data_IF_941867391434
#
_entry.id   IF_941867391434
#
_cell.length_a   1.000
_cell.length_b   1.000
_cell.length_c   1.000
_cell.angle_alpha   90.00
_cell.angle_beta   90.00
_cell.angle_gamma   90.00
#
_symmetry.space_group_name_H-M   'P 1'
#
loop_
_entity.id
_entity.type
_entity.pdbx_description
1 polymer ?
#
# COMPACT_ATOMS: atom_id res chain seq x y z
N UNK A 1 38.34 -33.78 25.34
CA UNK A 1 37.69 -33.63 24.52
C UNK A 1 37.03 -31.80 24.15
N UNK A 2 37.69 -31.77 23.30
CA UNK A 2 36.88 -29.92 23.15
C UNK A 2 36.49 -30.14 21.60
N UNK A 3 35.00 -30.13 21.47
CA UNK A 3 34.64 -29.53 20.18
C UNK A 3 35.07 -28.56 20.13
N UNK A 4 35.75 -27.86 19.27
CA UNK A 4 35.67 -26.51 18.27
C UNK A 4 34.75 -27.01 17.33
N UNK A 5 33.42 -26.28 17.62
CA UNK A 5 32.16 -25.73 16.42
C UNK A 5 33.09 -24.69 15.37
N UNK A 6 33.47 -25.26 14.48
CA UNK A 6 34.00 -24.78 12.93
C UNK A 6 32.70 -24.52 12.18
N UNK A 7 32.21 -23.42 12.32
CA UNK A 7 30.92 -22.90 11.70
C UNK A 7 31.71 -21.85 10.44
N UNK A 8 31.87 -22.75 9.41
CA UNK A 8 32.43 -22.31 8.04
C UNK A 8 31.21 -21.51 7.73
N UNK A 9 30.84 -20.17 7.82
CA UNK A 9 30.20 -19.72 6.71
C UNK A 9 30.59 -19.05 5.81
N UNK A 10 30.90 -20.00 4.59
CA UNK A 10 30.84 -19.53 3.00
C UNK A 10 29.43 -18.38 2.69
N UNK A 11 29.63 -17.62 3.77
CA UNK A 11 28.01 -16.72 3.06
C UNK A 11 28.98 -15.10 2.57
N UNK A 12 28.64 -15.79 1.09
CA UNK A 12 28.91 -14.25 0.67
C UNK A 12 28.14 -13.49 1.30
N UNK A 13 28.54 -12.25 0.92
CA UNK A 13 28.86 -11.13 1.78
C UNK A 13 28.10 -10.32 0.88
N UNK A 14 26.77 -10.37 0.98
CA UNK A 14 25.83 -9.53 -0.55
C UNK A 14 26.48 -8.04 0.18
N UNK A 15 27.15 -7.09 -1.03
CA UNK A 15 27.23 -5.36 -0.53
C UNK A 15 25.15 -5.18 -0.18
N UNK A 16 25.59 -4.37 0.43
CA UNK A 16 24.07 -3.48 1.18
C UNK A 16 23.23 -2.98 -0.55
N UNK A 17 23.94 -2.60 -1.50
CA UNK A 17 23.01 -1.97 -2.10
C UNK A 17 23.07 -3.16 -3.64
N UNK A 18 23.33 -4.19 -3.35
CA UNK A 18 22.86 -5.68 -4.27
C UNK A 18 21.81 -6.21 -3.64
N UNK A 19 21.30 -5.77 -2.06
CA UNK A 19 20.48 -6.28 -2.08
C UNK A 19 18.89 -6.49 -2.75
N UNK A 20 18.51 -7.15 -3.89
CA UNK A 20 17.45 -7.21 -4.44
C UNK A 20 16.03 -6.43 -4.16
N UNK A 21 16.08 -6.69 -3.12
CA UNK A 21 14.14 -6.21 -1.91
C UNK A 21 14.70 -4.25 -2.35
N UNK A 22 15.81 -4.18 -2.62
CA UNK A 22 15.73 -2.23 -2.81
C UNK A 22 15.44 -1.67 -4.09
N UNK A 23 15.71 -3.02 -5.48
CA UNK A 23 15.17 -2.54 -6.99
C UNK A 23 13.54 -2.80 -6.34
N UNK A 24 13.10 -3.51 -6.11
CA UNK A 24 11.67 -4.32 -5.94
C UNK A 24 10.52 -3.03 -5.15
N UNK A 25 10.99 -2.30 -4.01
CA UNK A 25 10.44 -1.14 -3.50
C UNK A 25 10.60 0.05 -3.90
N UNK A 26 11.42 0.12 -4.88
CA UNK A 26 11.83 1.52 -5.90
C UNK A 26 10.66 0.76 -6.77
N UNK A 27 10.41 -0.20 -7.67
CA UNK A 27 9.49 -0.59 -8.33
C UNK A 27 8.53 -0.23 -8.30
N UNK A 28 7.90 -0.54 -7.17
CA UNK A 28 6.51 -0.58 -6.53
C UNK A 28 6.12 0.78 -6.47
N UNK A 29 7.04 1.69 -5.26
CA UNK A 29 6.55 3.02 -4.72
C UNK A 29 6.45 3.75 -6.49
N UNK A 30 7.26 3.47 -7.35
CA UNK A 30 7.29 4.06 -8.72
C UNK A 30 5.73 3.77 -9.67
N UNK A 31 5.87 2.74 -9.64
CA UNK A 31 4.26 2.23 -9.84
C UNK A 31 3.02 2.41 -9.76
N UNK A 32 2.81 2.50 -8.08
CA UNK A 32 2.04 3.13 -7.08
C UNK A 32 2.04 4.42 -7.08
N UNK A 33 3.21 5.40 -7.64
CA UNK A 33 3.36 6.75 -7.60
C UNK A 33 2.43 7.51 -9.31
N UNK A 34 2.68 6.22 -10.07
CA UNK A 34 2.51 6.34 -11.40
C UNK A 34 0.71 6.46 -11.75
N UNK A 35 -0.05 5.56 -10.78
CA UNK A 35 -1.20 5.53 -10.83
C UNK A 35 -1.73 6.57 -10.17
N UNK A 36 -1.06 6.86 -8.95
CA UNK A 36 -1.95 8.09 -8.41
C UNK A 36 -2.66 9.00 -9.01
N UNK A 37 -1.17 9.14 -10.19
CA UNK A 37 -1.43 10.77 -10.99
C UNK A 37 -2.17 10.50 -12.37
N UNK A 38 -2.28 8.76 -12.83
CA UNK A 38 -3.04 8.35 -13.70
C UNK A 38 -4.10 9.14 -14.14
N UNK A 39 -4.81 9.53 -15.44
CA UNK A 39 -6.02 10.42 -15.73
C UNK A 39 -7.28 8.56 -15.43
N UNK A 40 -8.15 9.15 -15.58
CA UNK A 40 -9.24 8.11 -15.78
C UNK A 40 -9.78 7.20 -17.02
N UNK A 41 -9.89 6.46 -16.60
CA UNK A 41 -9.96 5.13 -18.26
C UNK A 41 -8.84 4.55 -18.56
N UNK A 42 -8.46 4.34 -19.83
CA UNK A 42 -7.35 2.61 -19.90
C UNK A 42 -5.97 3.07 -18.70
N UNK A 43 -5.63 4.23 -18.77
CA UNK A 43 -4.60 4.90 -18.11
C UNK A 43 -4.42 4.40 -17.38
N UNK A 44 -5.38 4.91 -15.91
CA UNK A 44 -5.35 4.46 -14.60
C UNK A 44 -5.59 3.31 -14.64
N UNK A 45 -6.37 2.11 -15.71
CA UNK A 45 -6.16 0.89 -15.25
C UNK A 45 -5.05 0.23 -15.47
N UNK A 46 -4.11 0.21 -16.60
CA UNK A 46 -3.15 0.08 -16.93
C UNK A 46 -1.56 0.33 -16.51
N UNK A 47 -2.39 1.63 -15.31
CA UNK A 47 -1.02 1.88 -14.05
C UNK A 47 -1.64 1.00 -12.64
N UNK A 48 -3.03 0.67 -12.95
CA UNK A 48 -3.44 -0.11 -11.35
C UNK A 48 -2.63 -1.74 -11.29
N UNK A 49 -2.65 -1.79 -12.79
CA UNK A 49 -2.14 -3.63 -13.23
C UNK A 49 -0.86 -3.21 -13.33
N UNK A 50 0.04 -2.74 -13.47
CA UNK A 50 1.64 -2.62 -12.97
C UNK A 50 1.92 -1.99 -12.07
N UNK A 51 1.15 -1.42 -11.04
CA UNK A 51 0.97 -1.26 -9.51
C UNK A 51 1.06 -2.43 -8.24
N UNK A 52 0.10 -3.80 -9.40
CA UNK A 52 -0.19 -4.72 -8.47
C UNK A 52 1.00 -5.96 -9.37
N UNK A 53 1.36 -5.79 -10.24
CA UNK A 53 2.14 -6.98 -10.72
C UNK A 53 3.63 -6.45 -9.69
N UNK A 54 3.52 -5.06 -9.67
CA UNK A 54 4.87 -4.91 -9.02
C UNK A 54 4.71 -5.24 -7.71
N UNK A 55 3.61 -5.10 -7.01
CA UNK A 55 3.34 -5.96 -5.58
C UNK A 55 3.60 -7.19 -5.22
N UNK A 56 3.05 -7.74 -6.42
CA UNK A 56 3.39 -9.80 -6.08
C UNK A 56 4.62 -9.78 -6.62
N UNK A 57 5.98 -9.43 -7.35
CA UNK A 57 7.10 -9.16 -7.45
C UNK A 57 7.81 -8.75 -6.26
N UNK A 58 7.30 -7.43 -5.82
CA UNK A 58 8.10 -7.17 -4.07
C UNK A 58 7.74 -8.41 -3.48
N UNK A 59 6.43 -8.88 -3.22
CA UNK A 59 6.28 -9.55 -2.29
C UNK A 59 7.31 -11.04 -2.73
N UNK A 60 7.53 -11.57 -3.67
CA UNK A 60 7.96 -12.46 -3.95
C UNK A 60 9.28 -12.42 -3.71
N UNK A 61 9.80 -11.27 -3.73
CA UNK A 61 11.70 -10.85 -4.00
C UNK A 61 11.97 -11.40 -2.48
N UNK A 62 13.20 -12.04 -2.50
CA UNK A 62 14.01 -11.90 -1.09
C UNK A 62 14.67 -10.86 -0.66
N UNK A 63 14.96 -11.27 0.66
CA UNK A 63 15.68 -10.51 0.94
C UNK A 63 16.62 -10.67 1.38
N UNK A 64 17.92 -10.04 0.57
CA UNK A 64 19.13 -10.96 1.46
C UNK A 64 20.51 -10.35 2.52
N UNK A 65 20.11 -8.93 2.96
CA UNK A 65 20.27 -8.51 3.46
C UNK A 65 19.30 -8.32 5.19
N UNK A 66 20.08 -7.89 6.23
CA UNK A 66 19.23 -7.23 7.60
C UNK A 66 18.85 -6.14 7.19
N UNK A 67 19.37 -5.03 6.68
CA UNK A 67 18.76 -3.68 6.33
C UNK A 67 17.69 -4.41 5.14
N UNK A 68 17.75 -4.70 4.15
CA UNK A 68 16.64 -5.01 3.35
C UNK A 68 15.17 -5.46 3.64
N UNK A 69 15.69 -6.15 4.67
CA UNK A 69 14.22 -6.90 5.74
C UNK A 69 13.71 -5.85 6.27
N UNK A 70 14.57 -4.24 7.30
CA UNK A 70 13.89 -3.37 7.78
C UNK A 70 13.14 -2.53 6.78
N UNK A 71 14.10 -2.28 5.77
CA UNK A 71 13.00 -1.29 4.52
C UNK A 71 12.23 -2.01 3.98
N UNK A 72 11.70 -3.54 3.95
CA UNK A 72 10.69 -3.80 3.33
C UNK A 72 9.64 -4.16 4.73
N UNK A 73 10.12 -4.02 5.98
CA UNK A 73 8.94 -4.20 7.09
C UNK A 73 8.41 -2.48 7.09
N UNK A 74 8.97 -1.52 6.68
CA UNK A 74 8.72 -0.24 6.89
C UNK A 74 7.96 0.47 5.59
N UNK A 75 7.85 -0.39 4.20
CA UNK A 75 7.34 -0.04 3.05
C UNK A 75 5.89 -0.83 2.96
N UNK A 76 6.47 -2.48 3.40
CA UNK A 76 4.75 -2.94 3.88
C UNK A 76 4.32 -2.10 4.72
N UNK A 77 4.34 -2.06 6.04
CA UNK A 77 3.38 -1.17 6.53
C UNK A 77 3.17 0.39 5.95
N UNK A 78 3.58 0.59 5.70
CA UNK A 78 3.02 1.84 5.23
C UNK A 78 2.16 1.33 3.49
N UNK A 79 2.31 0.50 3.00
CA UNK A 79 1.39 -0.12 2.20
C UNK A 79 -0.09 -0.77 2.83
N UNK A 80 0.40 -1.52 3.79
CA UNK A 80 -1.25 -1.96 4.85
C UNK A 80 -1.94 -0.63 4.95
N UNK A 81 -0.90 0.75 5.67
CA UNK A 81 -1.57 2.09 6.17
C UNK A 81 -2.60 2.22 5.39
N UNK A 82 -1.58 2.19 3.98
CA UNK A 82 -2.59 3.58 3.09
C UNK A 82 -4.12 2.92 2.16
N UNK A 83 -3.51 1.50 1.66
CA UNK A 83 -3.97 0.14 0.82
C UNK A 83 -5.03 -0.20 1.95
N UNK A 84 -5.23 0.06 3.41
CA UNK A 84 -6.59 -0.78 4.27
C UNK A 84 -7.77 -0.41 3.54
N UNK A 85 -8.41 0.65 3.31
CA UNK A 85 -9.49 1.11 2.87
C UNK A 85 -10.10 -0.02 1.38
N UNK A 86 -8.64 -0.50 0.61
CA UNK A 86 -8.88 -1.05 -0.32
C UNK A 86 -8.50 -2.66 -0.53
N UNK A 87 -8.46 -2.91 0.88
CA UNK A 87 -7.83 -4.65 1.13
C UNK A 87 -8.61 -5.78 0.33
N UNK A 88 -10.22 -5.94 0.02
CA UNK A 88 -10.64 -6.60 -1.02
C UNK A 88 -10.49 -6.36 -2.17
N UNK A 89 -10.22 -5.43 -2.95
CA UNK A 89 -9.28 -5.54 -4.24
C UNK A 89 -8.13 -6.44 -4.30
N UNK A 90 -7.75 -6.76 -3.74
CA UNK A 90 -6.51 -7.30 -3.80
C UNK A 90 -6.78 -9.24 -3.01
N UNK A 91 -8.31 -9.25 -3.59
CA UNK A 91 -8.56 -10.93 -3.60
C UNK A 91 -8.78 -11.42 -4.84
N UNK A 92 -7.86 -12.64 -4.63
CA UNK A 92 -7.78 -13.08 -6.25
C UNK A 92 -8.86 -14.19 -6.12
N UNK A 93 -9.90 -14.98 -6.49
CA UNK A 93 -10.84 -16.12 -6.84
C UNK A 93 -9.59 -17.17 -7.71
N UNK A 94 -9.29 -17.73 -6.39
CA UNK A 94 -8.78 -19.17 -6.25
C UNK A 94 -6.51 -18.71 -6.82
N UNK A 95 -6.57 -17.47 -6.11
CA UNK A 95 -4.80 -17.07 -6.75
C UNK A 95 -5.10 -16.51 -4.58
N UNK A 96 -3.91 -16.20 -4.53
CA UNK A 96 -2.85 -15.85 -3.16
C UNK A 96 -3.31 -14.32 -3.17
N UNK A 97 -4.48 -14.25 -1.97
CA UNK A 97 -4.43 -12.85 -1.62
C UNK A 97 -3.44 -12.22 -1.39
N UNK A 98 -2.79 -10.88 -2.17
CA UNK A 98 -1.77 -10.26 -1.78
C UNK A 98 -1.64 -9.31 -0.29
N UNK A 99 -2.50 -8.77 -0.03
CA UNK A 99 -3.20 -8.64 1.08
C UNK A 99 -2.46 -9.04 2.17
N UNK A 100 -3.09 -10.66 2.02
CA UNK A 100 -2.68 -11.56 3.23
C UNK A 100 -1.47 -11.68 3.45
N UNK A 101 -0.53 -12.15 1.82
CA UNK A 101 0.53 -12.31 1.88
C UNK A 101 1.41 -11.00 2.43
N UNK A 102 1.61 -9.71 2.12
CA UNK A 102 1.82 -8.80 2.52
C UNK A 102 1.79 -8.60 4.25
N UNK A 103 0.81 -8.61 4.66
CA UNK A 103 0.31 -9.03 6.28
C UNK A 103 1.27 -10.56 7.16
N UNK A 104 1.13 -10.91 6.17
CA UNK A 104 2.26 -12.30 6.83
C UNK A 104 3.61 -11.84 6.78
N UNK A 105 3.91 -11.95 5.68
CA UNK A 105 5.51 -11.37 5.13
C UNK A 105 6.20 -10.18 6.40
N UNK A 106 5.44 -8.85 6.60
CA UNK A 106 5.28 -8.11 7.90
C UNK A 106 5.52 -8.37 8.90
N UNK A 107 4.82 -9.24 9.20
CA UNK A 107 4.67 -10.30 10.91
C UNK A 107 6.03 -10.64 10.64
N UNK A 108 6.18 -12.20 9.89
CA UNK A 108 7.68 -12.85 9.70
C UNK A 108 9.02 -11.98 9.96
N UNK A 109 9.19 -11.06 8.89
CA UNK A 109 10.08 -10.16 8.87
C UNK A 109 10.26 -9.32 10.52
N UNK A 110 9.51 -8.92 10.83
CA UNK A 110 9.08 -7.96 12.66
C UNK A 110 9.97 -9.39 13.43
N UNK A 111 9.20 -10.54 13.28
CA UNK A 111 9.30 -11.61 14.66
C UNK A 111 10.85 -12.11 13.90
N UNK A 112 11.28 -11.93 12.79
CA UNK A 112 12.95 -12.50 12.53
C UNK A 112 14.03 -11.30 13.25
N UNK A 113 13.66 -10.23 13.08
CA UNK A 113 14.38 -8.99 13.60
C UNK A 113 14.15 -8.57 14.90
N UNK A 114 13.30 -9.17 15.36
CA UNK A 114 12.79 -8.58 16.60
C UNK A 114 12.13 -7.23 16.79
N UNK A 115 11.63 -6.63 15.71
CA UNK A 115 11.38 -5.32 15.52
C UNK A 115 9.37 -5.22 15.33
N UNK A 116 8.96 -6.09 16.57
CA UNK A 116 7.46 -6.25 16.72
C UNK A 116 6.60 -5.11 16.48
N UNK A 117 5.66 -4.92 15.52
CA UNK A 117 4.74 -3.62 15.83
C UNK A 117 4.34 -3.81 16.96
N UNK A 118 4.54 -2.04 17.72
CA UNK A 118 4.27 -2.62 19.40
C UNK A 118 2.71 -1.78 18.98
N UNK A 119 1.73 -3.17 18.56
CA UNK A 119 0.79 -2.92 18.80
C UNK A 119 0.52 -2.78 20.68
N UNK A 120 -0.25 -1.73 20.84
CA UNK A 120 -0.13 -1.43 22.15
C UNK A 120 -1.75 -2.29 22.55
N UNK A 121 -1.49 -3.09 22.87
CA UNK A 121 -2.41 -3.98 23.01
C UNK A 121 -2.81 -4.10 24.75
N UNK A 122 -4.04 -4.16 25.28
CA UNK A 122 -4.65 -3.77 26.80
C UNK A 122 -3.32 -5.03 27.71
N UNK A 123 -2.37 -4.71 28.18
CA UNK A 123 -1.69 -5.91 29.01
C UNK A 123 -3.01 -6.34 30.29
N UNK A 124 -3.50 -7.37 30.32
CA UNK A 124 -3.65 -8.15 31.60
C UNK A 124 -2.93 -8.39 32.77
N UNK A 125 -3.78 -7.95 33.48
CA UNK A 125 -2.60 -7.99 35.23
C UNK A 125 -3.32 -9.42 35.22
N UNK A 126 -2.70 -9.65 36.34
CA UNK A 126 -2.71 -10.68 37.19
C UNK A 126 -4.41 -10.51 37.95
N UNK A 127 -4.50 -9.16 38.16
CA UNK A 127 -5.91 -9.16 38.70
C UNK A 127 -6.82 -8.83 37.87
N UNK A 128 -6.79 -9.13 36.54
CA UNK A 128 -8.17 -9.37 35.85
C UNK A 128 -7.97 -7.38 35.13
N UNK A 129 -7.54 -6.74 35.18
CA UNK A 129 -7.68 -5.90 34.60
C UNK A 129 -6.73 -4.97 33.84
N UNK A 130 -6.74 -4.71 32.82
CA UNK A 130 -6.54 -4.37 32.06
C UNK A 130 -5.26 -3.03 31.88
N UNK A 131 -4.25 -3.01 31.69
CA UNK A 131 -3.53 -1.76 31.69
C UNK A 131 -3.32 -1.62 30.09
N UNK A 132 -4.27 -0.83 29.23
CA UNK A 132 -3.96 -0.42 28.15
C UNK A 132 -4.00 0.77 27.96
N UNK A 133 -2.97 1.64 26.90
CA UNK A 133 -3.74 2.94 26.62
C UNK A 133 -5.11 2.83 26.43
N UNK A 134 -5.22 3.96 27.21
CA UNK A 134 -6.94 4.58 27.10
C UNK A 134 -6.93 5.00 25.43
N UNK A 135 -7.00 4.26 24.56
CA UNK A 135 -7.80 4.37 23.05
C UNK A 135 -8.34 5.22 23.56
N UNK A 136 -8.96 6.38 23.55
CA UNK A 136 -10.21 7.48 23.32
C UNK A 136 -10.93 6.82 21.60
N UNK A 137 -11.46 6.62 22.09
CA UNK A 137 -12.51 6.22 20.61
C UNK A 137 -13.61 7.29 20.62
N UNK A 138 -13.03 8.66 20.79
CA UNK A 138 -13.49 9.56 20.13
C UNK A 138 -12.73 9.52 18.84
N UNK A 139 -13.52 9.78 17.43
CA UNK A 139 -13.38 9.26 16.02
C UNK A 139 -12.21 10.30 16.26
N UNK A 140 -10.84 10.73 15.80
CA UNK A 140 -10.18 11.82 15.36
C UNK A 140 -10.48 11.97 14.17
N UNK A 141 -11.39 12.80 14.29
CA UNK A 141 -11.46 13.10 12.49
C UNK A 141 -9.84 13.41 12.03
N UNK A 142 -9.72 12.45 11.46
CA UNK A 142 -8.62 13.01 10.71
C UNK A 142 -8.79 13.53 9.46
N UNK A 143 -8.81 15.10 9.84
CA UNK A 143 -9.38 15.96 8.70
C UNK A 143 -8.24 16.25 7.62
N UNK A 144 -8.50 14.78 7.10
CA UNK A 144 -8.68 15.29 5.11
C UNK A 144 -8.16 13.87 4.17
N UNK A 145 -9.03 13.37 3.98
CA UNK A 145 -8.47 11.94 2.82
C UNK A 145 -8.57 13.19 1.33
N UNK A 146 -7.16 12.07 1.22
CA UNK A 146 -6.89 13.25 -0.29
C UNK A 146 -8.25 12.71 -1.63
N UNK A 147 -9.65 12.20 -1.06
CA UNK A 147 -10.25 11.78 -2.04
C UNK A 147 -11.19 13.00 -1.84
N UNK A 148 -10.89 14.40 -1.12
CA UNK A 148 -11.51 15.39 -1.36
C UNK A 148 -11.51 16.37 -2.98
N UNK A 149 -10.23 15.82 -3.45
CA UNK A 149 -9.46 16.06 -5.28
C UNK A 149 -10.25 15.14 -6.35
N UNK A 150 -10.51 13.97 -5.57
CA UNK A 150 -11.47 13.52 -6.48
C UNK A 150 -12.76 13.17 -6.84
N UNK A 151 -13.70 14.11 -5.39
CA UNK A 151 -15.27 14.35 -5.18
C UNK A 151 -15.15 15.84 -6.24
N UNK A 152 -13.94 16.78 -5.86
CA UNK A 152 -14.06 17.84 -7.03
C UNK A 152 -13.90 17.78 -8.14
N UNK A 153 -13.36 17.20 -8.92
CA UNK A 153 -13.47 16.25 -9.92
C UNK A 153 -14.51 15.76 -10.53
N UNK A 154 -15.17 14.65 -9.90
CA UNK A 154 -16.36 14.25 -9.88
C UNK A 154 -17.60 15.14 -10.36
N UNK A 155 -17.54 16.59 -9.59
CA UNK A 155 -19.01 17.54 -9.70
C UNK A 155 -18.30 18.42 -10.41
N UNK A 156 -17.20 18.78 -11.10
CA UNK A 156 -16.89 19.20 -11.92
C UNK A 156 -17.21 18.93 -13.63
N UNK A 157 -16.94 17.49 -13.86
CA UNK A 157 -16.88 16.79 -14.97
C UNK A 157 -18.74 16.77 -15.22
N UNK A 158 -19.49 16.75 -14.42
CA UNK A 158 -20.95 16.58 -14.45
C UNK A 158 -21.62 18.34 -14.76
N UNK A 159 -20.73 19.06 -13.91
CA UNK A 159 -21.44 20.71 -14.56
C UNK A 159 -20.94 21.10 -15.95
N UNK A 160 -19.83 20.40 -16.47
CA UNK A 160 -19.46 20.71 -17.43
C UNK A 160 -20.14 19.66 -18.69
N UNK A 161 -20.41 18.61 -18.54
CA UNK A 161 -21.11 17.81 -19.47
C UNK A 161 -22.67 18.49 -19.56
N UNK A 162 -23.35 18.82 -18.20
CA UNK A 162 -24.23 19.94 -18.37
C UNK A 162 -24.65 21.53 -18.88
N UNK A 163 -23.47 22.20 -19.33
CA UNK A 163 -22.91 22.92 -19.40
C UNK A 163 -23.06 23.00 -21.20
N UNK A 164 -22.28 21.77 -21.63
CA UNK A 164 -22.05 21.11 -23.21
C UNK A 164 -23.90 21.04 -23.55
N UNK A 165 -24.49 20.16 -22.48
CA UNK A 165 -26.04 20.15 -23.33
C UNK A 165 -26.85 21.09 -23.32
N UNK A 166 -27.02 21.73 -22.45
CA UNK A 166 -27.76 23.17 -22.68
C UNK A 166 -27.64 24.06 -23.12
N UNK A 167 -26.03 24.24 -23.52
CA UNK A 167 -24.91 25.31 -24.63
C UNK A 167 -25.81 24.75 -26.46
N UNK A 168 -25.52 23.21 -26.62
CA UNK A 168 -25.63 22.82 -27.36
C UNK A 168 -27.24 22.97 -27.98
N UNK A 169 -28.18 22.83 -27.43
CA UNK A 169 -29.95 22.40 -27.21
C UNK A 169 -29.89 24.06 -27.89
N UNK A 170 -29.51 25.32 -26.75
CA UNK A 170 -29.63 26.91 -27.04
C UNK A 170 -29.12 27.15 -28.10
N UNK A 171 -28.02 26.61 -28.72
CA UNK A 171 -27.61 27.21 -30.08
C UNK A 171 -28.21 26.47 -31.45
N UNK A 172 -28.77 24.97 -31.15
CA UNK A 172 -29.26 24.18 -32.36
C UNK A 172 -31.22 25.15 -32.08
N UNK A 173 -31.93 25.76 -30.80
CA UNK A 173 -32.77 26.03 -30.69
C UNK A 173 -33.02 27.53 -31.40
N UNK A 174 -31.51 28.36 -31.50
CA UNK A 174 -31.81 29.61 -32.05
C UNK A 174 -31.75 29.30 -33.71
N UNK A 175 -30.18 28.44 -33.86
CA UNK A 175 -30.15 28.34 -35.69
C UNK A 175 -31.32 27.84 -36.31
N UNK A 176 -32.63 27.30 -35.63
CA UNK A 176 -33.76 27.17 -36.17
C UNK A 176 -35.01 27.90 -36.44
N UNK A 177 -34.20 29.27 -35.64
CA UNK A 177 -35.30 30.33 -35.51
C UNK A 177 -35.01 31.73 -36.55
N UNK A 178 -33.77 31.61 -37.13
CA UNK A 178 -33.89 31.93 -38.50
C UNK A 178 -34.07 31.51 -39.92
#
# INVERSE_FOLDING_TARGET
MTHALTIRTDAEIVPYHADPIFAAIDRHSEAWSVFQVAPEGKASVDADAETFDALHDLLATPCATRAGMLCLIRHLRWFLDNEAPNADAYEIVGGPNAWTIAQVREADLSRCLGVERIERLPIALPSGRLIGPVIDLRPVVVSTPVRFARLLSRAGDVVAALVLVVGGCGLTGLATLF
#
